data_IF_176802149785
#
_entry.id   IF_176802149785
#
_cell.length_a   1.000
_cell.length_b   1.000
_cell.length_c   1.000
_cell.angle_alpha   90.00
_cell.angle_beta   90.00
_cell.angle_gamma   90.00
#
_symmetry.space_group_name_H-M   'P 1'
#
loop_
_entity.id
_entity.type
_entity.pdbx_description
1 polymer ?
#
# COMPACT_ATOMS: atom_id res chain seq x y z
N UNK A 1 25.31 14.43 14.18
CA UNK A 1 23.61 14.69 13.60
C UNK A 1 23.03 14.07 12.54
N UNK A 2 21.97 13.27 12.47
CA UNK A 2 21.60 13.00 11.62
C UNK A 2 20.52 14.16 10.88
N UNK A 3 20.82 14.27 9.79
CA UNK A 3 19.55 15.44 9.29
C UNK A 3 18.26 14.56 9.24
N UNK A 4 17.27 14.95 9.90
CA UNK A 4 15.84 15.17 10.12
C UNK A 4 15.39 15.38 8.81
N UNK A 5 14.76 13.95 7.97
CA UNK A 5 14.46 14.28 6.61
C UNK A 5 13.02 14.79 7.27
N UNK A 6 12.93 15.77 6.80
CA UNK A 6 11.48 16.43 7.01
C UNK A 6 10.52 15.99 6.31
N UNK A 7 9.23 15.25 5.86
CA UNK A 7 8.58 15.20 5.33
C UNK A 7 7.13 15.73 5.69
N UNK A 8 6.28 15.91 5.04
CA UNK A 8 4.52 16.36 5.37
C UNK A 8 3.96 15.28 6.14
N UNK A 9 3.93 14.54 5.62
CA UNK A 9 2.93 13.18 6.00
C UNK A 9 3.69 11.92 5.77
N UNK A 10 3.32 10.96 6.14
CA UNK A 10 3.72 9.38 5.63
C UNK A 10 2.27 8.72 5.34
N UNK A 11 2.54 8.42 3.81
CA UNK A 11 1.30 7.60 3.04
C UNK A 11 1.59 6.43 2.35
N UNK A 12 0.88 4.98 2.32
CA UNK A 12 1.06 4.22 1.78
C UNK A 12 0.05 3.76 1.23
N UNK A 13 -0.04 2.80 0.01
CA UNK A 13 -0.98 2.14 -0.60
C UNK A 13 -0.07 0.72 -0.64
N UNK A 14 -0.85 -0.64 -0.13
CA UNK A 14 -0.76 -1.72 0.04
C UNK A 14 -1.45 -2.76 -0.45
N UNK A 15 -0.96 -3.34 -1.34
CA UNK A 15 -2.11 -4.13 -2.41
C UNK A 15 -1.69 -5.90 -2.02
N UNK A 16 -2.44 -6.58 -1.31
CA UNK A 16 -2.41 -8.00 -1.41
C UNK A 16 -3.58 -9.21 -2.57
N UNK A 17 -2.96 -9.73 -3.17
CA UNK A 17 -4.08 -10.55 -3.77
C UNK A 17 -3.35 -11.91 -3.65
N UNK A 18 -4.35 -12.86 -3.24
CA UNK A 18 -4.55 -14.50 -3.42
C UNK A 18 -5.24 -14.95 -4.41
N UNK A 19 -6.44 -14.38 -4.78
CA UNK A 19 -7.47 -14.56 -5.66
C UNK A 19 -7.55 -15.02 -7.12
N UNK A 20 -6.39 -15.35 -7.63
CA UNK A 20 -6.12 -16.05 -9.32
C UNK A 20 -6.96 -16.67 -9.61
N UNK A 21 -7.43 -16.69 -11.05
CA UNK A 21 -8.08 -17.95 -11.40
C UNK A 21 -7.54 -19.39 -11.76
N UNK A 22 -6.15 -19.19 -11.52
CA UNK A 22 -5.31 -19.99 -11.80
C UNK A 22 -4.17 -20.07 -10.66
N UNK A 23 -3.63 -20.79 -9.54
CA UNK A 23 -2.54 -20.82 -8.71
C UNK A 23 -2.58 -20.11 -7.55
N UNK A 24 -3.99 -20.04 -7.32
CA UNK A 24 -4.11 -18.45 -6.10
C UNK A 24 -2.76 -18.60 -5.10
N UNK A 25 -2.90 -17.52 -4.65
CA UNK A 25 -1.51 -17.43 -3.71
C UNK A 25 -2.42 -17.45 -1.89
N UNK A 26 -1.60 -18.07 -1.23
CA UNK A 26 -1.92 -18.35 0.26
C UNK A 26 -1.90 -17.16 1.31
N UNK A 27 -0.48 -16.37 1.06
CA UNK A 27 0.20 -15.50 2.07
C UNK A 27 -0.12 -13.87 2.18
N UNK A 28 -0.34 -13.73 0.89
CA UNK A 28 0.01 -11.64 0.34
C UNK A 28 -1.66 -11.42 0.84
N UNK A 29 -2.96 -11.46 1.38
CA UNK A 29 -3.57 -10.96 1.75
C UNK A 29 -2.67 -10.96 3.51
N UNK A 30 -1.90 -11.98 3.72
CA UNK A 30 -1.62 -11.95 5.19
C UNK A 30 -0.38 -10.73 5.37
N UNK A 31 0.33 -10.81 4.23
CA UNK A 31 1.74 -9.91 4.55
C UNK A 31 1.29 -8.59 4.10
N UNK A 32 0.41 -8.34 3.10
CA UNK A 32 -0.31 -6.80 3.08
C UNK A 32 -1.41 -6.62 4.63
N UNK A 33 -1.69 -6.78 5.18
CA UNK A 33 -2.49 -7.04 6.30
C UNK A 33 -1.38 -6.46 7.20
N UNK A 34 -0.40 -7.43 7.67
CA UNK A 34 0.72 -7.24 8.96
C UNK A 34 1.52 -6.12 8.56
N UNK A 35 1.71 -5.44 7.21
CA UNK A 35 2.63 -4.01 6.91
C UNK A 35 1.77 -3.04 7.42
N UNK A 36 0.27 -3.50 7.06
CA UNK A 36 -0.47 -2.12 7.19
C UNK A 36 -0.66 -2.15 8.60
N UNK A 37 -0.64 -2.83 9.50
CA UNK A 37 -0.64 -2.85 10.91
C UNK A 37 0.72 -1.98 11.69
N UNK A 38 1.45 -2.80 11.09
CA UNK A 38 2.79 -1.92 11.32
C UNK A 38 3.33 -0.25 11.56
N UNK A 39 3.38 -0.41 10.17
CA UNK A 39 2.85 1.30 9.46
C UNK A 39 2.08 2.15 9.43
N UNK A 40 0.76 1.34 9.93
CA UNK A 40 -0.28 2.68 11.13
C UNK A 40 0.23 2.82 12.35
N UNK A 41 1.00 1.94 13.08
CA UNK A 41 1.31 2.14 14.27
C UNK A 41 2.80 3.17 14.35
N UNK A 42 3.29 3.30 13.26
CA UNK A 42 4.61 4.36 12.62
C UNK A 42 3.67 5.51 12.06
N UNK A 43 2.73 5.95 12.44
CA UNK A 43 1.50 7.21 11.61
C UNK A 43 1.66 7.16 9.92
N UNK A 44 1.59 5.88 9.20
CA UNK A 44 1.30 6.12 8.27
C UNK A 44 -0.16 6.31 7.63
N UNK A 45 -0.59 6.95 6.73
CA UNK A 45 -2.05 6.95 6.30
C UNK A 45 -2.13 6.45 5.06
N UNK A 46 -3.04 4.80 5.65
CA UNK A 46 -3.09 3.63 4.70
C UNK A 46 -4.12 3.46 4.07
N UNK A 47 -3.99 3.08 2.67
CA UNK A 47 -4.91 2.40 1.61
C UNK A 47 -4.46 0.98 1.85
N UNK A 48 -5.56 0.22 2.51
CA UNK A 48 -5.08 -1.26 1.86
C UNK A 48 -5.97 -1.79 0.66
N UNK A 49 -5.58 -2.93 0.09
CA UNK A 49 -6.66 -3.41 -0.84
C UNK A 49 -6.48 -4.90 -0.99
N UNK A 50 -7.66 -5.61 -1.12
CA UNK A 50 -6.86 -7.03 -1.05
C UNK A 50 -7.77 -7.74 -1.92
N UNK A 51 -7.02 -8.40 -2.69
CA UNK A 51 -7.98 -9.07 -4.07
C UNK A 51 -8.39 -8.17 -5.03
N UNK A 52 -8.34 -7.13 -5.35
CA UNK A 52 -8.67 -6.27 -6.38
C UNK A 52 -8.72 -7.14 -7.74
N UNK A 53 -9.41 -6.42 -8.20
CA UNK A 53 -9.32 -6.81 -9.87
C UNK A 53 -8.63 -5.67 -10.70
N UNK A 54 -8.10 -5.91 -11.90
CA UNK A 54 -7.51 -4.84 -12.98
C UNK A 54 -8.10 -3.52 -12.53
N UNK A 55 -9.11 -3.48 -13.31
CA UNK A 55 -10.20 -2.07 -13.28
C UNK A 55 -9.43 -1.74 -11.92
N UNK A 56 -10.16 -2.56 -11.24
CA UNK A 56 -10.08 -1.52 -9.24
C UNK A 56 -8.79 -1.42 -9.05
N UNK A 57 -7.65 -1.52 -9.16
CA UNK A 57 -6.28 -1.21 -9.18
C UNK A 57 -6.35 0.07 -9.54
N UNK A 58 -6.08 0.00 -11.39
CA UNK A 58 -5.85 0.98 -11.78
C UNK A 58 -6.35 2.39 -11.36
N UNK A 59 -7.90 2.53 -11.39
CA UNK A 59 -8.54 3.58 -10.17
C UNK A 59 -8.60 3.61 -8.49
N UNK A 60 -7.57 2.51 -8.16
CA UNK A 60 -7.27 2.75 -6.69
C UNK A 60 -5.66 3.69 -7.18
N UNK A 61 -4.94 3.28 -7.98
CA UNK A 61 -3.57 3.48 -7.84
C UNK A 61 -3.29 4.94 -8.44
N UNK A 62 -4.79 5.56 -9.44
CA UNK A 62 -5.36 6.84 -10.13
C UNK A 62 -5.52 7.88 -9.08
N UNK A 63 -6.39 7.59 -8.02
CA UNK A 63 -6.99 7.81 -6.72
C UNK A 63 -5.98 8.19 -5.69
N UNK A 64 -5.08 7.15 -5.69
CA UNK A 64 -4.11 7.60 -4.63
C UNK A 64 -3.03 8.65 -5.14
N UNK A 65 -2.14 8.30 -6.13
CA UNK A 65 -1.65 9.49 -6.71
C UNK A 65 -2.18 10.83 -6.67
N UNK A 66 -3.65 11.16 -7.04
CA UNK A 66 -4.21 12.84 -6.62
C UNK A 66 -3.89 12.78 -5.46
N UNK A 67 -3.69 11.95 -4.18
CA UNK A 67 -3.98 12.05 -2.70
C UNK A 67 -2.20 12.73 -2.30
N UNK A 68 -1.10 12.55 -2.98
CA UNK A 68 0.11 12.73 -2.70
C UNK A 68 0.40 14.37 -2.96
N UNK A 69 1.07 14.58 -2.20
CA UNK A 69 1.07 16.05 -2.53
C UNK A 69 2.98 16.02 -2.25
N UNK A 70 3.40 17.88 -2.99
CA UNK A 70 4.56 17.92 -2.24
C UNK A 70 5.37 17.29 -1.09
N UNK A 71 6.66 16.84 -0.75
CA UNK A 71 7.21 16.72 0.39
C UNK A 71 6.27 15.26 1.04
N UNK A 72 5.65 14.42 0.22
CA UNK A 72 5.12 13.48 1.34
C UNK A 72 5.89 12.02 1.06
N UNK A 73 5.80 11.38 2.12
CA UNK A 73 6.62 10.23 2.08
C UNK A 73 5.69 9.06 1.77
N UNK A 74 6.21 8.43 0.40
CA UNK A 74 5.08 7.60 -0.31
C UNK A 74 5.71 6.40 0.16
N UNK A 75 5.05 5.12 0.68
CA UNK A 75 5.08 3.83 0.13
C UNK A 75 4.47 3.10 -0.71
N UNK A 76 4.61 2.25 -1.53
CA UNK A 76 3.61 1.27 -2.22
C UNK A 76 4.41 -0.25 -2.03
N UNK A 77 3.32 -0.89 -1.49
CA UNK A 77 3.95 -2.44 -1.56
C UNK A 77 2.43 -3.23 -2.08
N UNK A 78 2.90 -4.28 -2.91
CA UNK A 78 2.52 -5.21 -3.50
C UNK A 78 2.61 -6.55 -3.43
N UNK A 79 1.89 -7.47 -2.91
CA UNK A 79 2.58 -9.10 -2.99
C UNK A 79 1.22 -9.47 -3.99
N UNK A 80 1.61 -10.24 -4.36
CA UNK A 80 1.04 -10.75 -6.09
C UNK A 80 2.38 -11.69 -6.31
N UNK A 81 1.49 -12.33 -7.67
CA UNK A 81 2.08 -13.51 -8.47
C UNK A 81 3.65 -12.36 -9.43
#
# INVERSE_FOLDING_TARGET
MASSVVYRRKCAIIIGINKYRRDPLQYCINDAEDLSTILRSINFDITLELNCDLNHFYRIMDRFADTVQYDDLVLFYFASH
#
